data_IF_872765204413
#
_entry.id   IF_872765204413
#
_cell.length_a   1.000
_cell.length_b   1.000
_cell.length_c   1.000
_cell.angle_alpha   90.00
_cell.angle_beta   90.00
_cell.angle_gamma   90.00
#
_symmetry.space_group_name_H-M   'P 1'
#
loop_
_entity.id
_entity.type
_entity.pdbx_description
1 polymer ?
#
# COMPACT_ATOMS: atom_id res chain seq x y z
N UNK A 1 8.85 12.95 9.75
CA UNK A 1 9.37 12.75 11.54
C UNK A 1 8.04 12.53 12.50
N UNK A 2 7.66 10.80 12.55
CA UNK A 2 6.78 10.69 13.81
C UNK A 2 7.23 10.45 14.68
N UNK A 3 6.80 11.24 15.70
CA UNK A 3 7.24 10.89 17.24
C UNK A 3 6.60 10.04 17.53
N UNK A 4 7.38 9.04 18.02
CA UNK A 4 7.54 7.91 18.62
C UNK A 4 7.03 8.08 20.52
N UNK A 5 6.32 7.63 20.94
CA UNK A 5 6.19 7.91 22.34
C UNK A 5 6.81 6.74 22.71
N UNK A 6 7.57 6.92 24.11
CA UNK A 6 8.41 5.87 24.74
C UNK A 6 6.92 5.17 25.71
N UNK A 7 7.09 3.58 25.64
CA UNK A 7 6.08 2.88 26.39
C UNK A 7 5.86 3.55 27.73
N UNK A 8 7.41 3.59 28.50
CA UNK A 8 7.33 4.45 29.65
C UNK A 8 6.61 5.54 29.98
N UNK A 9 6.47 6.40 28.81
CA UNK A 9 5.79 7.67 28.95
C UNK A 9 3.96 7.54 28.78
N UNK A 10 3.68 6.43 28.11
CA UNK A 10 2.69 6.07 27.93
C UNK A 10 1.46 5.46 28.99
N UNK A 11 2.79 4.61 29.80
CA UNK A 11 2.56 3.93 30.69
C UNK A 11 1.93 5.11 32.34
N UNK A 12 3.09 6.35 32.49
CA UNK A 12 3.04 7.35 33.15
C UNK A 12 1.73 8.23 32.89
N UNK A 13 0.76 8.16 31.42
CA UNK A 13 0.24 9.26 31.43
C UNK A 13 -1.68 8.77 30.95
N UNK A 14 -1.16 7.25 31.13
CA UNK A 14 -2.44 6.60 30.72
C UNK A 14 -3.15 5.72 31.95
N UNK A 15 -4.30 5.87 31.92
CA UNK A 15 -5.31 4.88 33.04
C UNK A 15 -3.95 3.50 32.51
N UNK A 16 -4.86 2.55 33.58
CA UNK A 16 -4.53 1.07 33.08
C UNK A 16 -5.16 0.65 31.98
N UNK A 17 -6.80 1.06 31.90
CA UNK A 17 -7.61 0.34 30.95
C UNK A 17 -6.97 0.93 29.54
N UNK A 18 -7.05 2.25 30.03
CA UNK A 18 -6.65 3.12 28.40
C UNK A 18 -4.90 2.35 28.09
N UNK A 19 -3.82 1.92 28.74
CA UNK A 19 -3.15 1.38 27.96
C UNK A 19 -3.16 0.17 27.29
N UNK A 20 -3.76 -0.40 28.62
CA UNK A 20 -4.30 -1.70 27.43
C UNK A 20 -4.94 -2.03 25.95
N UNK A 21 -5.68 -0.76 25.93
CA UNK A 21 -6.15 -0.72 24.79
C UNK A 21 -4.97 0.35 23.46
N UNK A 22 -3.63 0.36 23.94
CA UNK A 22 -2.91 0.90 22.94
C UNK A 22 -1.71 -0.50 23.17
N UNK A 23 -1.70 -1.16 23.80
CA UNK A 23 -0.25 -1.99 24.23
C UNK A 23 -0.14 -3.10 23.12
N UNK A 24 -1.38 -3.21 22.34
CA UNK A 24 -1.68 -4.43 21.39
C UNK A 24 -1.05 -3.35 20.16
N UNK A 25 -0.88 -2.35 20.37
CA UNK A 25 -0.70 -1.13 18.52
C UNK A 25 0.80 -1.04 18.73
N UNK A 26 1.71 -1.37 20.16
CA UNK A 26 2.60 -1.75 19.31
C UNK A 26 3.88 -2.41 18.85
N UNK A 27 4.79 -2.32 18.21
CA UNK A 27 5.77 -3.31 17.85
C UNK A 27 6.49 -4.27 18.84
N UNK A 28 6.62 -5.73 18.73
CA UNK A 28 6.08 -6.38 17.23
C UNK A 28 4.89 -7.04 17.54
N UNK A 29 4.17 -6.51 19.06
CA UNK A 29 2.92 -7.61 18.84
C UNK A 29 1.78 -7.09 17.75
N UNK A 30 1.46 -5.65 17.56
CA UNK A 30 0.70 -5.76 16.45
C UNK A 30 0.79 -6.37 15.40
N UNK A 31 1.81 -7.36 14.99
CA UNK A 31 2.21 -7.96 14.04
C UNK A 31 0.90 -9.38 14.12
N UNK A 32 0.45 -9.73 15.44
CA UNK A 32 -0.07 -10.68 15.61
C UNK A 32 -1.35 -10.35 15.91
N UNK A 33 -2.00 -9.08 15.43
CA UNK A 33 -3.51 -9.06 15.67
C UNK A 33 -4.09 -9.00 14.24
N UNK A 34 -5.35 -9.53 14.56
CA UNK A 34 -6.13 -9.87 13.28
C UNK A 34 -6.65 -8.47 12.67
N UNK A 35 -6.51 -8.28 11.45
CA UNK A 35 -7.19 -7.25 10.57
C UNK A 35 -8.22 -6.57 10.74
N UNK A 36 -9.55 -7.61 11.50
CA UNK A 36 -10.58 -7.40 11.89
C UNK A 36 -10.89 -6.60 13.17
N UNK A 37 -9.62 -7.06 14.07
CA UNK A 37 -9.41 -6.04 15.42
C UNK A 37 -8.67 -4.96 15.38
N UNK A 38 -7.92 -5.07 14.33
CA UNK A 38 -7.52 -3.66 13.95
C UNK A 38 -8.58 -2.35 13.12
N UNK A 39 -8.93 -3.05 12.68
CA UNK A 39 -10.59 -2.22 12.19
C UNK A 39 -11.56 -1.87 13.54
N UNK A 40 -11.37 -2.81 13.87
CA UNK A 40 -12.05 -2.53 15.55
C UNK A 40 -11.57 -1.49 16.72
N UNK A 41 -10.32 -1.60 16.67
CA UNK A 41 -9.45 -0.86 17.41
C UNK A 41 -9.57 0.73 17.13
N UNK A 42 -9.77 1.12 15.73
CA UNK A 42 -9.51 2.37 14.99
C UNK A 42 -10.44 3.08 15.31
N UNK A 43 -12.06 2.72 15.68
CA UNK A 43 -12.94 3.75 15.74
C UNK A 43 -12.71 4.59 17.29
N UNK A 44 -12.03 3.40 18.18
CA UNK A 44 -12.02 3.34 19.81
C UNK A 44 -10.56 4.34 20.03
N UNK A 45 -9.66 4.33 19.43
CA UNK A 45 -8.42 5.15 19.54
C UNK A 45 -8.69 6.64 18.63
N UNK A 46 -9.97 6.60 17.50
CA UNK A 46 -9.95 8.09 17.73
C UNK A 46 -10.91 8.27 18.24
N UNK A 47 -11.99 7.90 19.31
CA UNK A 47 -12.58 8.52 20.02
C UNK A 47 -12.27 9.12 21.54
N UNK A 48 -10.90 8.42 21.73
CA UNK A 48 -10.03 8.55 22.79
C UNK A 48 -9.56 9.94 22.50
N UNK A 49 -8.45 10.05 21.63
CA UNK A 49 -8.03 10.92 20.53
C UNK A 49 -9.05 12.45 20.97
N UNK A 50 -10.18 12.34 20.30
CA UNK A 50 -11.06 13.34 20.07
C UNK A 50 -11.24 14.03 21.34
N UNK A 51 -11.72 12.79 22.29
CA UNK A 51 -11.83 13.02 23.53
C UNK A 51 -10.68 14.33 24.33
N UNK A 52 -9.49 13.78 24.37
CA UNK A 52 -8.41 14.67 24.94
C UNK A 52 -8.01 15.88 23.71
N UNK A 53 -8.51 15.79 22.85
CA UNK A 53 -8.02 16.74 21.82
C UNK A 53 -9.54 17.91 22.52
N UNK A 54 -10.27 17.90 22.66
CA UNK A 54 -11.72 18.49 23.31
C UNK A 54 -11.46 19.17 24.39
N UNK A 55 -11.29 18.35 25.30
CA UNK A 55 -10.46 18.54 27.27
C UNK A 55 -9.68 19.54 26.42
N UNK A 56 -8.34 19.04 26.11
CA UNK A 56 -7.42 20.30 26.18
C UNK A 56 -7.60 21.53 25.24
N UNK A 57 -8.55 21.60 24.62
CA UNK A 57 -9.00 23.02 23.85
C UNK A 57 -10.03 23.79 24.86
N UNK A 58 -10.64 23.01 25.52
CA UNK A 58 -11.48 23.37 26.64
C UNK A 58 -10.73 24.36 27.94
N UNK A 59 -9.51 23.23 28.33
CA UNK A 59 -8.61 24.05 29.03
C UNK A 59 -7.66 24.51 28.71
N UNK A 60 -7.74 25.57 27.48
CA UNK A 60 -6.79 26.20 26.67
C UNK A 60 -7.43 27.44 26.60
N UNK A 61 -8.95 27.38 26.44
CA UNK A 61 -9.78 28.46 26.83
C UNK A 61 -9.87 28.88 27.80
N UNK A 62 -10.52 28.15 29.24
CA UNK A 62 -10.44 28.56 30.27
C UNK A 62 -9.10 29.53 30.71
N UNK A 63 -8.05 29.09 30.43
CA UNK A 63 -6.79 29.41 30.86
C UNK A 63 -6.69 30.78 29.94
N UNK A 64 -7.34 30.70 29.03
CA UNK A 64 -7.16 32.50 28.14
C UNK A 64 -8.29 33.47 28.82
N UNK A 65 -9.15 32.79 29.38
CA UNK A 65 -10.39 33.65 30.01
C UNK A 65 -11.66 33.64 29.30
N UNK A 66 -11.83 32.57 27.89
CA UNK A 66 -12.40 32.55 26.92
C UNK A 66 -13.78 31.36 26.75
N UNK A 67 -13.56 30.75 28.21
CA UNK A 67 -14.82 30.16 28.68
C UNK A 67 -14.35 30.08 30.20
N UNK A 68 -15.96 29.54 30.67
CA UNK A 68 -16.19 29.39 31.81
C UNK A 68 -15.35 28.14 32.50
N UNK A 69 -15.15 27.36 33.59
CA UNK A 69 -14.30 26.56 34.03
C UNK A 69 -15.77 25.29 34.29
N UNK A 70 -15.47 24.59 33.75
CA UNK A 70 -16.16 23.46 33.61
C UNK A 70 -16.35 22.82 34.93
N UNK A 71 -16.54 22.90 35.96
CA UNK A 71 -16.27 22.72 37.30
C UNK A 71 -15.03 22.13 37.80
N UNK A 72 -14.71 21.98 39.06
CA UNK A 72 -13.68 21.91 40.21
C UNK A 72 -12.89 20.14 39.49
N UNK A 73 -14.06 19.50 38.81
CA UNK A 73 -13.62 18.00 39.11
C UNK A 73 -12.97 17.62 38.02
N UNK A 74 -12.14 18.36 37.09
CA UNK A 74 -11.62 17.27 35.74
C UNK A 74 -9.86 17.81 35.85
N UNK A 75 -9.96 16.78 36.40
CA UNK A 75 -7.85 16.32 36.96
C UNK A 75 -7.01 16.60 35.19
N UNK A 76 -6.52 17.85 35.43
CA UNK A 76 -4.93 17.80 34.30
C UNK A 76 -5.00 19.39 34.04
N UNK A 77 -3.94 19.33 33.66
CA UNK A 77 -3.47 20.96 32.78
C UNK A 77 -4.10 20.83 30.93
N UNK A 78 -3.91 21.65 30.82
CA UNK A 78 -3.91 21.34 28.86
C UNK A 78 -3.14 20.74 28.24
N UNK A 79 -1.65 21.21 28.80
CA UNK A 79 -0.41 20.59 28.33
C UNK A 79 -0.79 18.62 28.96
N UNK A 80 -1.13 18.28 29.79
CA UNK A 80 -1.56 16.88 29.97
C UNK A 80 -2.27 16.04 29.02
N UNK A 81 -3.24 16.90 28.81
CA UNK A 81 -4.59 16.44 28.14
C UNK A 81 -4.02 16.70 26.26
N UNK A 82 -2.75 17.36 25.91
CA UNK A 82 -2.33 17.76 24.58
C UNK A 82 -1.10 16.39 24.62
N UNK A 83 -0.28 15.63 25.81
CA UNK A 83 0.32 14.85 26.03
C UNK A 83 -0.39 13.34 25.50
N UNK A 84 -1.54 13.28 25.99
CA UNK A 84 -2.41 11.99 25.91
C UNK A 84 -2.99 11.89 25.21
N UNK A 85 -3.41 13.13 24.25
CA UNK A 85 -4.10 13.24 22.79
C UNK A 85 -2.43 12.68 21.57
N UNK A 86 -1.51 13.44 22.39
CA UNK A 86 -0.56 12.30 21.28
C UNK A 86 0.06 10.92 21.45
N UNK A 87 0.15 10.41 22.52
CA UNK A 87 -0.42 9.37 22.64
C UNK A 87 -1.08 8.12 21.73
N UNK A 88 -2.35 9.03 21.90
CA UNK A 88 -3.16 7.80 20.97
C UNK A 88 -3.49 7.92 19.29
N UNK A 89 -3.12 9.98 19.01
CA UNK A 89 -2.57 9.57 17.82
C UNK A 89 -1.51 8.68 17.13
N UNK A 90 -0.23 8.82 18.20
CA UNK A 90 0.86 7.64 17.76
C UNK A 90 -0.13 6.58 17.48
N UNK A 91 -0.32 5.65 18.21
CA UNK A 91 -0.63 4.63 18.35
C UNK A 91 -2.17 4.50 17.36
N UNK A 92 -3.22 5.34 17.29
CA UNK A 92 -3.68 5.41 15.80
C UNK A 92 -3.00 5.76 14.17
N UNK A 93 -1.72 5.87 14.38
CA UNK A 93 -1.00 5.91 13.31
C UNK A 93 -0.46 4.81 12.96
N UNK A 94 0.30 3.87 13.85
CA UNK A 94 0.73 2.61 13.87
C UNK A 94 -0.60 1.67 13.44
N UNK A 95 -1.77 1.53 14.01
CA UNK A 95 -2.68 1.19 13.42
C UNK A 95 -3.22 1.46 11.74
N UNK A 96 -3.06 2.47 11.73
CA UNK A 96 -3.30 2.76 10.53
C UNK A 96 -2.13 2.52 9.29
N UNK A 97 -1.23 2.20 9.89
CA UNK A 97 0.05 1.77 8.82
C UNK A 97 -0.02 0.91 8.50
N UNK A 98 -0.43 -0.46 9.48
CA UNK A 98 -0.28 -2.05 9.59
C UNK A 98 -1.26 -1.76 8.75
N UNK A 99 -2.95 -1.26 9.05
CA UNK A 99 -3.86 -1.81 8.37
C UNK A 99 -3.87 -1.44 6.38
N UNK A 100 -2.65 -0.36 6.53
CA UNK A 100 -1.92 -0.22 5.11
C UNK A 100 -1.26 -0.82 4.39
N UNK A 101 -0.48 -1.65 5.27
CA UNK A 101 0.29 -2.54 4.84
C UNK A 101 -0.32 -3.72 4.47
N UNK A 102 -1.21 -4.14 4.90
CA UNK A 102 -2.03 -5.72 4.84
C UNK A 102 -3.33 -5.57 3.72
N UNK A 103 -3.80 -4.11 4.02
CA UNK A 103 -4.07 -3.62 2.28
C UNK A 103 -3.37 -4.04 0.54
N UNK A 104 -2.01 -3.36 1.47
CA UNK A 104 -1.60 -3.58 -0.26
C UNK A 104 -0.77 -4.27 -0.31
N UNK A 105 -0.56 -6.08 0.50
CA UNK A 105 -0.27 -7.01 0.63
C UNK A 105 -1.36 -7.97 -0.22
N UNK A 106 -2.17 -7.88 0.52
CA UNK A 106 -3.82 -8.67 0.08
C UNK A 106 -3.89 -7.99 -1.60
N UNK A 107 -3.70 -6.57 -1.90
CA UNK A 107 -3.84 -5.90 -3.42
C UNK A 107 -2.92 -6.66 -4.46
N UNK A 108 -1.65 -6.34 -3.88
CA UNK A 108 -0.37 -7.13 -4.43
C UNK A 108 -0.61 -8.71 -4.54
N UNK A 109 -1.31 -9.65 -3.82
CA UNK A 109 -1.08 -10.88 -4.21
C UNK A 109 -2.33 -11.44 -5.19
N UNK A 110 -3.45 -10.64 -5.08
CA UNK A 110 -4.32 -10.52 -5.88
C UNK A 110 -4.18 -9.89 -7.63
N UNK A 111 -3.02 -8.97 -8.07
CA UNK A 111 -2.77 -9.00 -9.01
C UNK A 111 -2.36 -9.31 -9.76
N UNK A 112 -1.05 -9.87 -8.69
CA UNK A 112 -0.17 -11.66 -9.28
C UNK A 112 -1.41 -12.43 -9.52
N UNK A 113 -1.89 -13.14 -8.73
CA UNK A 113 -3.06 -13.64 -9.67
C UNK A 113 -3.74 -14.01 -10.47
N UNK A 114 -4.42 -12.58 -10.76
CA UNK A 114 -4.49 -11.74 -11.45
C UNK A 114 -4.12 -11.86 -13.23
N UNK A 115 -2.66 -11.46 -13.03
CA UNK A 115 -1.56 -11.52 -14.19
C UNK A 115 -1.53 -12.82 -14.32
N UNK A 116 -1.02 -13.86 -13.73
CA UNK A 116 -0.70 -15.44 -14.03
C UNK A 116 -2.28 -16.06 -15.30
N UNK A 117 -3.22 -15.61 -14.61
CA UNK A 117 -4.82 -16.26 -15.04
C UNK A 117 -4.56 -15.28 -16.46
N UNK A 118 -4.26 -14.07 -16.56
CA UNK A 118 -4.56 -13.11 -18.06
C UNK A 118 -3.27 -13.71 -18.34
N UNK A 119 -2.24 -14.32 -18.15
CA UNK A 119 -1.40 -14.50 -18.69
C UNK A 119 -1.43 -16.06 -19.66
N UNK A 120 -2.23 -17.18 -18.39
CA UNK A 120 -2.70 -18.29 -18.75
C UNK A 120 -3.47 -18.41 -19.84
N UNK A 121 -4.81 -17.53 -20.32
CA UNK A 121 -5.33 -17.36 -21.24
C UNK A 121 -4.80 -17.08 -22.53
N UNK A 122 -3.86 -16.09 -22.67
CA UNK A 122 -3.02 -15.30 -23.31
C UNK A 122 -2.08 -16.60 -24.00
N UNK A 123 -1.59 -17.32 -23.61
CA UNK A 123 -0.93 -18.58 -24.04
C UNK A 123 -2.07 -19.88 -24.65
N UNK A 124 -3.02 -19.81 -24.21
CA UNK A 124 -4.30 -20.72 -24.38
C UNK A 124 -4.05 -20.12 -25.60
N UNK A 125 -4.70 -19.06 -25.80
CA UNK A 125 -5.45 -18.20 -27.35
C UNK A 125 -4.47 -18.10 -28.27
N UNK A 126 -3.04 -18.58 -28.38
CA UNK A 126 -2.40 -17.35 -29.34
C UNK A 126 -0.90 -18.81 -29.00
N UNK A 127 -1.14 -19.98 -28.09
CA UNK A 127 -0.28 -21.00 -28.48
C UNK A 127 -0.58 -22.40 -28.50
N UNK A 128 -2.35 -22.41 -29.19
CA UNK A 128 -2.78 -23.49 -29.79
C UNK A 128 -1.85 -24.88 -30.42
N UNK A 129 -1.93 -25.67 -29.83
CA UNK A 129 -1.38 -26.92 -30.46
C UNK A 129 -1.95 -26.86 -32.29
N UNK A 130 -1.24 -26.46 -33.27
CA UNK A 130 -1.63 -26.61 -34.71
C UNK A 130 -1.99 -27.95 -34.67
N UNK A 131 -2.77 -28.11 -35.13
CA UNK A 131 -2.56 -29.57 -35.94
C UNK A 131 -1.48 -29.98 -36.51
N UNK A 132 -0.82 -31.69 -36.41
CA UNK A 132 0.65 -31.66 -37.32
C UNK A 132 0.02 -31.43 -38.80
N UNK A 133 0.56 -31.05 -39.21
CA UNK A 133 1.28 -30.93 -40.93
C UNK A 133 0.85 -32.64 -41.32
N UNK A 134 -0.53 -32.61 -41.86
CA UNK A 134 -0.54 -33.26 -41.98
C UNK A 134 0.14 -34.03 -43.45
N UNK A 135 -0.28 -35.46 -43.61
CA UNK A 135 0.74 -36.20 -44.57
C UNK A 135 1.06 -35.40 -45.41
N UNK A 136 2.53 -34.55 -45.37
CA UNK A 136 3.45 -34.30 -46.47
C UNK A 136 3.67 -35.19 -47.41
N UNK A 137 3.55 -35.38 -48.88
CA UNK A 137 4.44 -36.62 -49.64
C UNK A 137 5.74 -36.51 -49.48
N UNK A 138 6.07 -37.48 -49.11
CA UNK A 138 7.69 -37.94 -49.05
C UNK A 138 7.99 -38.06 -50.29
N UNK A 139 9.51 -37.43 -50.64
CA UNK A 139 10.60 -37.54 -51.51
C UNK A 139 10.05 -37.78 -52.97
N UNK A 140 7.96 -37.55 -53.23
CA UNK A 140 7.68 -37.37 -54.63
C UNK A 140 6.79 -36.47 -54.90
N UNK A 141 6.48 -35.70 -54.53
CA UNK A 141 6.08 -34.41 -54.88
C UNK A 141 6.78 -33.25 -54.84
N UNK A 142 7.34 -32.48 -56.08
CA UNK A 142 8.08 -31.32 -55.92
C UNK A 142 7.37 -29.85 -55.08
N UNK A 143 8.29 -29.45 -53.98
CA UNK A 143 8.02 -28.10 -53.53
C UNK A 143 7.68 -27.05 -54.89
N UNK A 144 6.57 -26.75 -54.53
CA UNK A 144 6.15 -25.30 -55.33
C UNK A 144 6.57 -24.69 -54.63
N UNK A 145 7.53 -23.63 -55.01
CA UNK A 145 7.67 -22.36 -54.27
C UNK A 145 7.21 -21.01 -54.71
N UNK A 146 6.79 -20.31 -53.40
CA UNK A 146 5.40 -19.56 -53.13
C UNK A 146 5.77 -18.05 -54.42
N UNK A 147 4.99 -17.97 -55.41
CA UNK A 147 5.20 -17.59 -55.81
C UNK A 147 4.83 -15.96 -55.60
N UNK A 148 4.30 -15.94 -54.49
CA UNK A 148 4.64 -14.06 -53.49
C UNK A 148 5.49 -13.41 -53.43
N UNK A 149 5.63 -12.24 -53.92
CA UNK A 149 6.71 -11.31 -54.15
C UNK A 149 7.39 -10.98 -52.78
N UNK A 150 8.48 -11.96 -52.78
CA UNK A 150 9.44 -11.13 -51.15
C UNK A 150 9.37 -9.99 -51.02
N UNK A 151 8.55 -9.39 -50.13
CA UNK A 151 8.91 -7.85 -49.85
C UNK A 151 10.27 -7.68 -49.92
N UNK A 152 11.32 -7.16 -50.52
CA UNK A 152 12.56 -6.93 -49.69
C UNK A 152 12.51 -5.66 -49.34
N UNK A 153 12.61 -5.56 -47.96
CA UNK A 153 12.68 -4.03 -47.19
C UNK A 153 14.13 -3.86 -47.87
N UNK A 154 13.86 -2.49 -48.35
CA UNK A 154 15.21 -1.62 -48.12
C UNK A 154 16.37 -1.75 -47.09
N UNK A 155 17.35 -1.72 -46.97
CA UNK A 155 18.37 -1.57 -45.86
C UNK A 155 18.24 -0.74 -45.31
N UNK A 156 17.82 0.68 -45.95
CA UNK A 156 17.90 1.97 -45.06
C UNK A 156 16.65 2.15 -44.05
N UNK A 157 15.17 1.40 -44.36
CA UNK A 157 14.13 1.18 -43.57
C UNK A 157 14.64 0.54 -42.28
N UNK A 158 15.61 -0.79 -42.55
CA UNK A 158 16.09 -1.51 -41.50
C UNK A 158 17.06 -0.75 -40.92
N UNK A 159 17.70 0.09 -41.03
CA UNK A 159 18.78 1.12 -40.54
C UNK A 159 18.12 1.85 -39.47
N UNK A 160 17.13 2.51 -40.19
CA UNK A 160 16.10 3.65 -39.58
C UNK A 160 15.39 3.16 -38.45
N UNK A 161 14.56 2.13 -38.49
CA UNK A 161 13.99 1.49 -37.48
C UNK A 161 15.44 1.49 -36.35
N UNK A 162 16.04 0.54 -36.47
CA UNK A 162 16.91 0.46 -35.20
C UNK A 162 17.35 1.04 -34.80
N UNK A 163 18.15 1.95 -35.39
CA UNK A 163 18.72 3.37 -34.66
C UNK A 163 17.64 4.31 -33.45
N UNK A 164 15.71 4.07 -34.56
CA UNK A 164 14.91 5.06 -33.34
C UNK A 164 14.50 3.95 -32.31
N UNK A 165 14.81 2.57 -32.28
CA UNK A 165 14.67 1.66 -31.33
C UNK A 165 16.05 1.71 -29.97
N UNK A 166 16.87 2.10 -31.02
CA UNK A 166 18.20 2.59 -30.35
C UNK A 166 17.97 3.63 -29.10
N UNK A 167 17.98 4.87 -30.06
CA UNK A 167 17.55 6.37 -29.11
C UNK A 167 16.37 5.90 -28.03
N UNK A 168 15.17 5.14 -28.14
CA UNK A 168 14.20 5.51 -27.96
C UNK A 168 14.50 4.69 -26.35
N UNK A 169 15.54 3.51 -26.37
CA UNK A 169 15.89 2.49 -25.38
C UNK A 169 16.55 3.49 -24.50
N UNK A 170 17.90 4.30 -24.84
CA UNK A 170 18.34 5.06 -24.34
C UNK A 170 17.85 6.16 -23.64
N UNK A 171 16.98 6.88 -24.17
CA UNK A 171 15.91 7.99 -23.56
C UNK A 171 15.15 6.92 -21.90
N UNK A 172 14.84 5.99 -22.06
CA UNK A 172 13.62 5.14 -21.42
C UNK A 172 15.18 4.78 -20.22
N UNK A 173 16.31 4.71 -20.08
CA UNK A 173 17.41 3.83 -19.86
C UNK A 173 17.72 5.21 -18.70
N UNK A 174 17.62 6.55 -19.41
CA UNK A 174 17.96 7.50 -18.48
C UNK A 174 17.11 7.96 -18.12
N UNK A 175 15.97 7.26 -18.21
CA UNK A 175 14.50 8.17 -17.10
C UNK A 175 14.88 7.01 -16.08
N UNK A 176 15.55 6.30 -15.93
CA UNK A 176 15.18 4.96 -14.97
C UNK A 176 17.14 5.33 -13.98
N UNK A 177 17.97 6.05 -14.76
CA UNK A 177 19.01 6.66 -14.05
C UNK A 177 18.77 7.21 -12.80
#
# INVERSE_FOLDING_TARGET
MGMSVACKFERSILSHEEYEAIRLTHHPAIYSVEVSELEAMRPRLRKMRDKERTVGRQKQRESRGKAEARGTSFPGTAKHASERKQVFAAALKRVNTELKLQHNLAARTANVEAARKALALHRAANFTTRPPAGATAGDGMASKPSERRRKIIAGAKIGRISQATKVAQAVRDARGA
#
